data_IF_821448891181
#
_entry.id   IF_821448891181
#
_cell.length_a   1.000
_cell.length_b   1.000
_cell.length_c   1.000
_cell.angle_alpha   90.00
_cell.angle_beta   90.00
_cell.angle_gamma   90.00
#
_symmetry.space_group_name_H-M   'P 1'
#
loop_
_entity.id
_entity.type
_entity.pdbx_description
1 polymer ?
#
# COMPACT_ATOMS: atom_id res chain seq x y z
N UNK A 1 5.42 8.99 -5.39
CA UNK A 1 5.09 9.09 -3.72
C UNK A 1 3.94 8.53 -3.97
N UNK A 2 3.23 7.47 -4.76
CA UNK A 2 2.28 6.21 -4.65
C UNK A 2 2.34 5.26 -3.09
N UNK A 3 3.55 5.59 -2.52
CA UNK A 3 3.81 4.26 -1.35
C UNK A 3 3.69 4.50 -0.02
N UNK A 4 4.13 6.31 -0.20
CA UNK A 4 3.59 6.79 0.93
C UNK A 4 2.55 7.03 1.38
N UNK A 5 1.35 7.80 -0.24
CA UNK A 5 0.18 7.62 0.40
C UNK A 5 -1.02 6.68 0.25
N UNK A 6 -0.13 5.30 -0.31
CA UNK A 6 -1.11 4.15 0.04
C UNK A 6 -1.01 3.46 1.35
N UNK A 7 0.34 3.78 1.83
CA UNK A 7 0.75 3.57 3.58
C UNK A 7 -0.20 3.78 4.33
N UNK A 8 -0.51 5.17 3.78
CA UNK A 8 -1.28 6.44 4.68
C UNK A 8 -2.46 5.73 4.74
N UNK A 9 -3.53 6.14 3.19
CA UNK A 9 -4.35 5.26 3.77
C UNK A 9 -5.12 3.72 4.00
N UNK A 10 -3.81 3.07 3.36
CA UNK A 10 -4.19 1.98 4.06
C UNK A 10 -4.33 1.90 5.79
N UNK A 11 -3.37 2.25 6.57
CA UNK A 11 -3.21 2.45 7.87
C UNK A 11 -4.69 3.44 8.40
N UNK A 12 -5.62 3.87 7.12
CA UNK A 12 -6.73 4.39 7.96
C UNK A 12 -7.57 3.85 7.97
N UNK A 13 -7.81 2.36 7.02
CA UNK A 13 -8.57 1.18 7.05
C UNK A 13 -9.37 1.35 5.42
N UNK A 14 -8.48 2.32 4.60
CA UNK A 14 -9.27 1.89 3.51
C UNK A 14 -8.49 1.03 2.83
N UNK A 15 -9.41 0.53 1.84
CA UNK A 15 -9.21 -0.85 0.72
C UNK A 15 -8.44 0.35 -0.46
N UNK A 16 -6.91 -0.31 -0.73
CA UNK A 16 -6.51 0.45 -1.57
C UNK A 16 -5.24 -0.42 -2.63
N UNK A 17 -5.88 -0.07 -3.77
CA UNK A 17 -5.11 -0.54 -4.95
C UNK A 17 -4.39 0.05 -5.44
N UNK A 18 -2.71 -0.58 -5.44
CA UNK A 18 -1.79 0.08 -5.76
C UNK A 18 -0.74 -0.57 -7.35
N UNK A 19 -1.63 -0.12 -8.23
CA UNK A 19 -1.33 -0.21 -9.41
C UNK A 19 0.17 0.47 -9.93
N UNK A 20 1.23 -0.30 -10.62
CA UNK A 20 2.23 0.09 -11.17
C UNK A 20 2.33 -0.86 -12.46
N UNK A 21 3.31 0.06 -13.36
CA UNK A 21 3.68 -0.46 -15.22
C UNK A 21 3.88 -1.93 -15.05
N UNK A 22 5.18 -2.77 -14.29
CA UNK A 22 5.29 -3.51 -14.33
C UNK A 22 5.30 -4.17 -13.01
N UNK A 23 5.50 -5.97 -13.05
CA UNK A 23 5.87 -6.64 -11.47
C UNK A 23 7.18 -6.07 -10.86
N UNK A 24 8.12 -5.52 -11.91
CA UNK A 24 9.30 -5.55 -10.96
C UNK A 24 9.12 -4.21 -10.02
N UNK A 25 8.26 -3.25 -10.43
CA UNK A 25 7.89 -1.78 -10.18
C UNK A 25 7.23 -1.84 -9.08
N UNK A 26 6.46 -2.63 -9.24
CA UNK A 26 4.92 -3.56 -8.25
C UNK A 26 5.72 -3.90 -7.21
N UNK A 27 7.00 -4.68 -7.20
CA UNK A 27 7.28 -5.37 -6.10
C UNK A 27 8.07 -4.43 -5.51
N UNK A 28 8.91 -3.83 -6.11
CA UNK A 28 9.90 -2.70 -5.24
C UNK A 28 8.97 -1.74 -4.91
N UNK A 29 7.37 -1.09 -4.72
CA UNK A 29 6.51 -0.63 -4.47
C UNK A 29 6.36 -1.55 -2.79
N UNK A 30 5.67 -2.84 -3.38
CA UNK A 30 5.43 -3.61 -2.34
C UNK A 30 6.20 -3.72 -1.16
N UNK A 31 7.85 -3.60 -1.14
CA UNK A 31 8.85 -4.32 -0.29
C UNK A 31 9.42 -2.57 0.29
N UNK A 32 8.90 -1.69 -0.28
CA UNK A 32 8.76 -0.08 0.18
C UNK A 32 8.03 0.37 1.98
N UNK A 33 6.50 -0.04 1.04
CA UNK A 33 5.63 -0.06 1.84
C UNK A 33 5.66 -0.75 2.92
N UNK A 34 6.01 -1.92 3.09
CA UNK A 34 6.30 -3.00 4.03
C UNK A 34 7.81 -2.97 4.95
N UNK A 35 8.37 -2.67 4.37
CA UNK A 35 9.74 -2.02 4.95
C UNK A 35 9.36 -0.58 6.01
N UNK A 36 8.65 0.22 5.25
CA UNK A 36 8.35 1.04 6.33
C UNK A 36 7.17 1.20 7.68
N UNK A 37 6.40 0.12 7.00
CA UNK A 37 5.14 0.01 8.34
C UNK A 37 6.69 -1.08 9.38
N UNK A 38 6.92 -1.77 9.17
CA UNK A 38 8.09 -2.66 9.68
C UNK A 38 8.92 -1.71 10.30
N UNK A 39 9.54 -1.04 10.26
CA UNK A 39 10.30 0.14 10.76
C UNK A 39 9.35 1.08 12.06
N UNK A 40 7.89 1.33 11.49
CA UNK A 40 7.21 1.92 12.20
C UNK A 40 7.03 1.09 13.42
N UNK A 41 6.32 -0.40 12.98
CA UNK A 41 6.45 -1.02 14.62
C UNK A 41 7.91 -1.27 15.38
N UNK A 42 9.44 -1.34 14.61
CA UNK A 42 10.49 -1.31 15.59
C UNK A 42 10.46 0.11 16.13
N UNK A 43 9.75 1.23 15.73
CA UNK A 43 9.98 2.43 16.47
C UNK A 43 8.66 2.65 17.30
N UNK A 44 7.62 1.12 17.78
CA UNK A 44 6.77 1.91 18.78
C UNK A 44 5.38 2.59 18.21
N UNK A 45 5.49 3.09 16.61
CA UNK A 45 4.73 3.93 16.23
C UNK A 45 3.64 3.18 15.74
N UNK A 46 3.62 1.99 15.44
CA UNK A 46 2.67 1.03 15.23
C UNK A 46 2.63 -0.04 15.97
N UNK A 47 1.15 -0.85 16.22
CA UNK A 47 1.37 -2.70 16.46
C UNK A 47 1.83 -3.20 15.41
N UNK A 48 2.51 -4.53 15.50
CA UNK A 48 2.72 -5.63 14.95
C UNK A 48 0.93 -6.24 14.19
N UNK A 49 -0.28 -5.86 15.40
CA UNK A 49 -1.63 -5.98 14.49
C UNK A 49 -2.02 -4.87 14.11
N UNK A 50 -1.44 -3.86 14.23
CA UNK A 50 -2.22 -2.41 13.46
C UNK A 50 -1.49 -2.85 12.12
N UNK A 51 0.02 -3.04 11.66
CA UNK A 51 0.98 -3.16 10.18
C UNK A 51 -0.08 -4.03 9.75
N UNK A 52 -0.37 -5.38 10.04
CA UNK A 52 -0.73 -6.58 9.93
C UNK A 52 -2.42 -6.24 8.93
N UNK A 53 -2.89 -5.57 9.76
CA UNK A 53 -4.23 -5.03 9.25
C UNK A 53 -4.35 -3.95 8.33
N UNK A 54 -3.66 -3.17 8.29
CA UNK A 54 -2.88 -2.78 7.06
C UNK A 54 -2.54 -2.99 6.25
N UNK A 55 -1.83 -3.82 6.17
CA UNK A 55 -1.24 -4.87 4.82
C UNK A 55 -2.17 -5.23 4.34
N UNK A 56 -3.46 -6.06 4.80
CA UNK A 56 -4.28 -6.54 4.52
C UNK A 56 -5.84 -5.38 3.20
N UNK A 57 -5.37 -4.27 4.00
CA UNK A 57 -5.73 -3.22 2.92
C UNK A 57 -5.39 -2.91 2.09
N UNK A 58 -4.08 -3.39 1.50
CA UNK A 58 -3.52 -3.47 0.11
C UNK A 58 -3.70 -4.39 -1.13
N UNK A 59 -4.06 -4.59 -1.96
CA UNK A 59 -3.94 -4.48 -3.22
C UNK A 59 -2.93 -4.47 -4.51
N UNK A 60 -2.74 -5.40 -4.67
CA UNK A 60 -0.94 -5.09 -6.10
C UNK A 60 -1.67 -5.49 -7.24
N UNK A 61 -1.69 -4.47 -7.97
CA UNK A 61 -2.15 -4.57 -9.98
C UNK A 61 -0.92 -4.37 -10.70
N UNK A 62 -0.97 -4.45 -11.72
CA UNK A 62 -0.15 -3.73 -13.33
C UNK A 62 -1.79 -3.31 -14.22
N UNK A 63 -2.44 -4.11 -14.47
CA UNK A 63 -3.72 -3.87 -15.33
C UNK A 63 -4.51 -2.47 -14.78
N UNK A 64 -5.01 -1.73 -15.70
CA UNK A 64 -5.98 -0.63 -15.71
C UNK A 64 -6.86 -0.72 -15.03
N UNK A 65 -7.51 -2.11 -15.57
CA UNK A 65 -8.79 -2.72 -15.40
C UNK A 65 -8.80 -3.15 -13.85
N UNK A 66 -8.16 -3.63 -13.41
CA UNK A 66 -7.90 -3.96 -11.93
C UNK A 66 -8.69 -2.74 -11.06
N UNK A 67 -8.33 -1.41 -11.36
CA UNK A 67 -8.79 -0.08 -10.65
C UNK A 67 -9.78 0.40 -11.17
N UNK A 68 -10.81 -0.18 -12.16
CA UNK A 68 -11.89 0.46 -12.58
C UNK A 68 -12.84 0.63 -11.74
N UNK A 69 -13.01 -0.01 -10.45
CA UNK A 69 -13.80 0.16 -9.92
C UNK A 69 -13.62 0.79 -8.32
N UNK A 70 -12.31 1.32 -8.26
CA UNK A 70 -12.22 2.07 -7.40
C UNK A 70 -13.18 3.82 -7.41
N UNK A 71 -13.28 4.00 -6.46
CA UNK A 71 -14.32 5.19 -6.26
C UNK A 71 -12.79 6.43 -5.94
N UNK A 72 -12.00 6.54 -6.07
CA UNK A 72 -11.09 7.42 -6.10
C UNK A 72 -9.89 6.88 -6.77
N UNK A 73 -9.00 8.19 -7.60
CA UNK A 73 -7.74 7.43 -7.90
C UNK A 73 -6.52 8.64 -7.90
N UNK A 74 -5.35 8.55 -7.36
CA UNK A 74 -4.75 9.26 -7.44
C UNK A 74 -3.36 8.92 -8.17
N UNK A 75 -2.85 9.37 -9.11
CA UNK A 75 -1.83 9.46 -9.94
C UNK A 75 -0.52 10.05 -9.02
N UNK A 76 0.87 9.38 -8.95
CA UNK A 76 2.00 9.87 -7.98
C UNK A 76 3.02 9.39 -8.33
#
# INVERSE_FOLDING_TARGET
MGSGIAEVAAKSGFKVTVREMNSDLLEAGQKRIRRSMDRAVEKEKLTPEERDAAWECLTFATALEDIAHCDLVIEA
#
